data_IF_139030841967
#
_entry.id   IF_139030841967
#
_cell.length_a   1.000
_cell.length_b   1.000
_cell.length_c   1.000
_cell.angle_alpha   90.00
_cell.angle_beta   90.00
_cell.angle_gamma   90.00
#
_symmetry.space_group_name_H-M   'P 1'
#
loop_
_entity.id
_entity.type
_entity.pdbx_description
1 polymer ?
#
# COMPACT_ATOMS: atom_id res chain seq x y z
N UNK A 1 38.48 -65.59 -26.07
CA UNK A 1 38.01 -64.65 -24.54
C UNK A 1 37.55 -63.74 -25.48
N UNK A 2 36.37 -63.25 -24.91
CA UNK A 2 35.30 -62.50 -25.59
C UNK A 2 35.64 -61.04 -24.86
N UNK A 3 36.13 -59.70 -25.66
CA UNK A 3 36.35 -59.03 -25.36
C UNK A 3 35.01 -57.98 -25.05
N UNK A 4 34.46 -57.64 -23.93
CA UNK A 4 33.28 -56.44 -23.74
C UNK A 4 34.21 -54.97 -23.59
N UNK A 5 33.46 -54.11 -24.89
CA UNK A 5 33.55 -52.89 -25.08
C UNK A 5 32.70 -52.23 -24.03
N UNK A 6 33.16 -51.15 -22.93
CA UNK A 6 32.80 -50.74 -22.00
C UNK A 6 32.51 -49.00 -22.56
N UNK A 7 31.03 -49.01 -22.98
CA UNK A 7 31.11 -47.36 -23.05
C UNK A 7 30.21 -46.32 -22.31
N UNK A 8 31.26 -45.53 -21.74
CA UNK A 8 31.05 -44.58 -20.94
C UNK A 8 30.38 -43.42 -21.65
N UNK A 9 28.93 -43.37 -21.08
CA UNK A 9 28.23 -41.71 -21.61
C UNK A 9 28.71 -40.72 -20.95
N UNK A 10 28.83 -39.73 -21.52
CA UNK A 10 28.91 -38.53 -21.42
C UNK A 10 27.79 -37.70 -20.67
N UNK A 11 27.39 -37.45 -19.45
CA UNK A 11 26.22 -37.10 -19.73
C UNK A 11 26.83 -35.55 -19.40
N UNK A 12 26.07 -35.23 -20.32
CA UNK A 12 26.00 -33.57 -20.41
C UNK A 12 25.00 -32.87 -19.22
N UNK A 13 25.41 -32.29 -18.06
CA UNK A 13 24.55 -31.42 -17.13
C UNK A 13 24.50 -29.89 -18.10
N UNK A 14 23.31 -30.45 -18.54
CA UNK A 14 22.66 -28.69 -18.88
C UNK A 14 22.24 -27.70 -17.46
N UNK A 15 23.16 -26.81 -17.08
CA UNK A 15 23.26 -25.80 -16.36
C UNK A 15 21.37 -24.74 -16.61
N UNK A 16 20.66 -25.17 -16.35
CA UNK A 16 19.58 -24.52 -16.28
C UNK A 16 19.75 -22.83 -16.20
N UNK A 17 19.99 -21.88 -17.29
CA UNK A 17 19.89 -20.41 -16.79
C UNK A 17 18.69 -19.66 -16.03
N UNK A 18 19.47 -19.26 -15.19
CA UNK A 18 18.63 -18.23 -13.84
C UNK A 18 17.33 -17.26 -14.94
N UNK A 19 16.28 -17.66 -14.49
CA UNK A 19 15.19 -16.88 -14.91
C UNK A 19 15.58 -15.31 -14.41
N UNK A 20 15.35 -14.17 -15.24
CA UNK A 20 15.11 -13.23 -15.15
C UNK A 20 13.81 -12.98 -14.59
N UNK A 21 13.75 -12.48 -13.44
CA UNK A 21 12.21 -11.77 -13.19
C UNK A 21 12.34 -10.45 -13.53
N UNK A 22 11.84 -10.37 -14.87
CA UNK A 22 11.92 -9.02 -15.50
C UNK A 22 10.36 -8.32 -13.90
N UNK A 23 11.17 -6.96 -13.93
CA UNK A 23 9.86 -6.21 -13.42
C UNK A 23 8.59 -5.96 -13.47
N UNK A 24 7.89 -6.68 -12.88
CA UNK A 24 6.28 -7.39 -13.17
C UNK A 24 5.77 -5.78 -13.24
N UNK A 25 6.13 -4.96 -11.87
CA UNK A 25 5.45 -3.81 -11.96
C UNK A 25 5.63 -2.60 -12.20
N UNK A 26 4.86 -2.13 -12.97
CA UNK A 26 5.18 -0.88 -14.09
C UNK A 26 4.27 0.27 -13.29
N UNK A 27 5.00 1.66 -13.68
CA UNK A 27 4.31 2.58 -13.47
C UNK A 27 3.32 2.95 -14.77
N UNK A 28 2.09 2.95 -14.96
CA UNK A 28 0.91 3.14 -15.73
C UNK A 28 0.51 4.70 -15.87
N UNK A 29 0.54 5.26 -17.03
CA UNK A 29 0.21 6.38 -17.05
C UNK A 29 0.87 7.76 -16.39
N UNK A 30 1.81 7.72 -15.57
CA UNK A 30 2.72 8.37 -15.20
C UNK A 30 3.97 8.76 -15.58
N UNK A 31 4.12 9.62 -16.09
CA UNK A 31 5.87 10.48 -16.73
C UNK A 31 6.68 10.79 -15.28
N UNK A 32 7.53 10.25 -14.75
CA UNK A 32 8.41 10.36 -13.71
C UNK A 32 8.94 11.44 -14.61
N UNK A 33 9.18 11.94 -15.23
CA UNK A 33 9.51 13.42 -15.09
C UNK A 33 8.66 14.55 -14.96
N UNK A 34 7.45 14.39 -15.45
CA UNK A 34 6.16 15.11 -14.20
C UNK A 34 6.48 14.82 -13.00
N UNK A 35 6.78 13.30 -12.28
CA UNK A 35 6.87 14.17 -11.01
C UNK A 35 7.91 14.81 -10.39
N UNK A 36 9.04 14.77 -11.00
CA UNK A 36 10.04 15.18 -11.04
C UNK A 36 10.08 16.70 -10.82
N UNK A 37 9.32 17.16 -11.97
CA UNK A 37 8.70 18.82 -11.97
C UNK A 37 7.93 19.17 -11.10
N UNK A 38 7.07 18.64 -10.61
CA UNK A 38 5.80 18.82 -9.74
C UNK A 38 6.45 18.30 -8.39
N UNK A 39 7.43 18.06 -8.24
CA UNK A 39 7.47 17.14 -6.46
C UNK A 39 9.06 17.13 -6.24
N UNK A 40 9.84 17.39 -7.64
CA UNK A 40 11.81 17.42 -7.27
C UNK A 40 12.14 15.98 -7.37
N UNK A 41 13.47 15.88 -7.28
CA UNK A 41 13.98 14.65 -7.46
C UNK A 41 14.10 13.66 -6.65
N UNK A 42 13.59 14.08 -5.55
CA UNK A 42 13.61 12.93 -4.27
C UNK A 42 12.17 12.03 -4.45
N UNK A 43 10.60 12.97 -5.12
CA UNK A 43 10.03 12.25 -5.02
C UNK A 43 9.59 11.34 -6.24
N UNK A 44 10.45 11.81 -6.94
CA UNK A 44 10.73 10.44 -8.23
C UNK A 44 11.58 9.28 -7.61
N UNK A 45 12.51 9.41 -6.76
CA UNK A 45 13.36 8.35 -6.02
C UNK A 45 12.23 7.64 -5.22
N UNK A 46 11.30 8.44 -4.31
CA UNK A 46 10.52 7.97 -3.84
C UNK A 46 9.54 6.81 -4.01
N UNK A 47 8.74 7.18 -5.66
CA UNK A 47 8.21 6.72 -6.46
C UNK A 47 8.78 5.37 -6.76
N UNK A 48 10.14 5.34 -7.89
CA UNK A 48 10.75 4.65 -8.02
C UNK A 48 11.44 3.10 -6.98
N UNK A 49 11.42 3.64 -5.91
CA UNK A 49 11.88 2.96 -4.09
C UNK A 49 10.30 2.01 -4.32
N UNK A 50 9.08 2.53 -4.14
CA UNK A 50 8.02 2.29 -4.07
C UNK A 50 7.53 0.96 -5.35
N UNK A 51 7.95 1.43 -6.06
CA UNK A 51 8.11 0.50 -7.67
C UNK A 51 8.69 -0.58 -7.07
N UNK A 52 10.45 -0.69 -7.03
CA UNK A 52 10.99 -1.47 -6.11
C UNK A 52 10.60 -2.65 -5.06
N UNK A 53 9.98 -1.80 -4.10
CA UNK A 53 9.43 -2.86 -3.09
C UNK A 53 8.08 -3.41 -3.42
N UNK A 54 7.74 -3.04 -4.44
CA UNK A 54 6.18 -3.82 -4.77
C UNK A 54 6.86 -5.01 -5.52
N UNK A 55 8.21 -4.83 -6.16
CA UNK A 55 8.31 -5.94 -7.26
C UNK A 55 9.18 -7.10 -6.14
N UNK A 56 9.35 -6.64 -5.29
CA UNK A 56 10.13 -7.65 -4.27
C UNK A 56 9.16 -8.18 -3.19
N UNK A 57 7.64 -7.51 -3.30
CA UNK A 57 7.15 -8.61 -2.38
C UNK A 57 5.48 -9.04 -3.22
N UNK A 58 5.95 -8.83 -4.65
CA UNK A 58 4.83 -9.30 -5.39
C UNK A 58 3.95 -11.02 -4.94
N UNK A 59 5.41 -11.82 -4.95
CA UNK A 59 4.86 -13.23 -4.77
C UNK A 59 5.39 -13.81 -3.08
N UNK A 60 4.84 -12.42 -2.17
CA UNK A 60 5.04 -12.98 -0.56
C UNK A 60 3.62 -13.04 -0.18
N UNK A 61 3.21 -14.14 0.81
CA UNK A 61 2.15 -13.60 1.57
C UNK A 61 1.34 -12.60 1.67
N UNK A 62 0.38 -12.23 2.26
CA UNK A 62 -0.56 -11.36 2.46
C UNK A 62 0.20 -10.51 3.69
N UNK A 63 0.46 -11.64 4.64
CA UNK A 63 1.18 -10.94 5.62
C UNK A 63 2.31 -10.16 5.51
N UNK A 64 3.29 -10.50 4.70
CA UNK A 64 4.76 -9.99 4.39
C UNK A 64 4.73 -9.13 3.30
N UNK A 65 3.21 -8.62 2.82
CA UNK A 65 3.10 -7.88 1.26
C UNK A 65 2.51 -6.59 3.14
N UNK A 66 1.51 -6.87 3.67
CA UNK A 66 1.39 -6.06 4.95
C UNK A 66 2.53 -5.42 5.47
N UNK A 67 3.29 -5.67 5.93
CA UNK A 67 4.35 -5.71 7.08
C UNK A 67 5.70 -4.73 6.04
N UNK A 68 5.53 -5.02 4.48
CA UNK A 68 6.89 -4.27 3.84
C UNK A 68 5.83 -3.10 3.59
N UNK A 69 4.34 -3.07 3.09
CA UNK A 69 3.71 -2.14 2.54
C UNK A 69 3.70 -0.89 3.92
N UNK A 70 3.75 -1.47 4.99
CA UNK A 70 3.26 -0.41 6.29
C UNK A 70 4.66 -0.08 6.98
N UNK A 71 6.14 -0.43 6.32
CA UNK A 71 6.99 0.03 6.50
C UNK A 71 7.25 0.68 5.75
N UNK A 72 7.37 0.94 4.52
CA UNK A 72 7.55 1.65 3.69
C UNK A 72 6.76 3.08 3.86
N UNK A 73 4.93 2.97 4.23
CA UNK A 73 4.78 4.49 3.87
C UNK A 73 4.70 4.86 5.07
N UNK A 74 5.51 4.03 6.34
CA UNK A 74 5.54 4.62 7.86
C UNK A 74 7.22 5.19 7.91
N UNK A 75 7.89 5.03 6.88
CA UNK A 75 8.74 5.84 6.69
C UNK A 75 8.79 7.40 6.46
N UNK A 76 7.80 7.78 6.10
CA UNK A 76 7.29 9.59 6.18
C UNK A 76 6.58 10.24 6.90
N UNK A 77 6.77 11.23 7.22
CA UNK A 77 6.84 12.03 8.65
C UNK A 77 5.17 12.28 8.47
N UNK A 78 4.79 12.00 10.00
CA UNK A 78 3.72 12.85 10.02
C UNK A 78 3.08 14.12 10.13
N UNK A 79 3.08 15.03 9.10
CA UNK A 79 2.41 16.75 9.34
C UNK A 79 0.50 16.44 9.17
N UNK A 80 0.37 17.33 9.65
CA UNK A 80 -1.17 17.75 9.55
C UNK A 80 -1.84 18.13 8.25
N UNK A 81 -2.84 18.29 7.83
CA UNK A 81 -3.28 19.25 6.43
C UNK A 81 -3.15 21.01 6.49
N UNK A 82 -3.02 21.32 7.84
CA UNK A 82 -3.15 22.36 7.99
C UNK A 82 -1.86 23.04 7.89
N UNK A 83 -0.81 22.15 8.10
CA UNK A 83 0.79 22.17 7.54
C UNK A 83 1.49 22.29 6.32
N UNK A 84 0.27 20.60 5.57
CA UNK A 84 0.57 20.51 4.15
C UNK A 84 0.24 21.54 3.74
N UNK A 85 -1.30 21.80 3.56
CA UNK A 85 -2.57 22.20 2.80
C UNK A 85 -2.99 23.70 2.97
N UNK A 86 -2.87 23.60 4.22
CA UNK A 86 -3.26 25.28 4.67
C UNK A 86 -4.63 25.52 5.15
N UNK A 87 -5.76 23.87 5.08
CA UNK A 87 -6.94 23.84 4.74
C UNK A 87 -7.15 22.55 6.23
N UNK A 88 -8.39 22.67 6.84
CA UNK A 88 -8.44 21.38 7.98
C UNK A 88 -8.27 19.97 7.80
N UNK A 89 -8.99 19.70 6.76
CA UNK A 89 -9.12 18.48 5.92
C UNK A 89 -8.89 18.23 4.64
N UNK A 90 -7.87 17.82 3.87
CA UNK A 90 -7.45 17.32 2.72
C UNK A 90 -7.19 16.24 2.99
N UNK A 91 -7.83 14.77 2.03
CA UNK A 91 -7.37 13.43 1.50
C UNK A 91 -6.46 13.12 0.90
N UNK A 92 -4.85 13.26 0.93
CA UNK A 92 -4.22 13.13 0.03
C UNK A 92 -4.01 12.00 -1.05
N UNK A 93 -4.03 11.91 -2.46
CA UNK A 93 -3.70 10.69 -3.59
C UNK A 93 -2.40 10.05 -2.44
N UNK A 94 -2.50 8.45 -3.33
CA UNK A 94 -1.30 8.41 -3.03
C UNK A 94 0.36 9.22 -3.66
N UNK A 95 0.07 9.90 -4.64
CA UNK A 95 1.07 10.31 -5.78
C UNK A 95 1.59 12.10 -4.48
N UNK A 96 0.32 12.74 -4.40
CA UNK A 96 0.92 14.08 -3.22
C UNK A 96 1.38 13.54 -1.86
N UNK A 97 0.56 11.94 -1.54
CA UNK A 97 1.57 11.72 -0.14
C UNK A 97 2.83 11.64 -0.59
N UNK A 98 3.34 10.58 -1.47
CA UNK A 98 4.89 10.36 -1.51
C UNK A 98 5.41 11.52 -2.12
N UNK A 99 4.88 12.93 -3.00
CA UNK A 99 5.18 14.09 -3.82
C UNK A 99 5.87 14.70 -2.28
N UNK A 100 5.03 15.11 -1.44
CA UNK A 100 5.09 16.12 -0.73
C UNK A 100 6.08 15.35 0.53
N UNK A 101 5.92 14.20 0.69
CA UNK A 101 6.79 13.36 2.02
C UNK A 101 6.08 13.59 3.32
N UNK A 102 4.71 13.61 3.07
CA UNK A 102 4.41 14.42 4.19
C UNK A 102 2.76 14.13 4.10
N UNK A 103 1.82 13.55 5.17
CA UNK A 103 0.42 13.29 5.41
C UNK A 103 0.03 13.14 6.91
N UNK A 104 -1.48 12.81 6.98
CA UNK A 104 -1.58 12.81 8.25
C UNK A 104 -2.15 11.11 7.94
N UNK A 105 -3.37 10.75 9.37
CA UNK A 105 -3.88 9.34 9.22
C UNK A 105 -4.08 9.11 8.25
N UNK A 106 -5.31 9.73 7.31
CA UNK A 106 -5.90 9.22 6.07
C UNK A 106 -5.32 8.95 4.99
N UNK A 107 -3.85 9.81 4.84
CA UNK A 107 -3.31 9.39 3.68
C UNK A 107 -2.23 8.05 3.63
N UNK A 108 -1.76 8.13 4.97
CA UNK A 108 -1.35 6.53 4.76
C UNK A 108 -2.05 5.65 4.72
N UNK A 109 -3.53 5.55 5.46
CA UNK A 109 -4.42 4.42 4.97
C UNK A 109 -4.73 3.99 3.38
N UNK A 110 -4.96 5.33 2.61
CA UNK A 110 -5.43 5.43 1.26
C UNK A 110 -4.22 4.78 0.99
N UNK A 111 -2.74 5.23 0.93
CA UNK A 111 -1.41 4.96 0.05
C UNK A 111 -1.50 3.57 0.69
N UNK A 112 -1.51 2.86 1.42
CA UNK A 112 -1.30 1.36 1.90
C UNK A 112 -2.54 0.74 1.01
N UNK A 113 -3.43 1.39 1.13
CA UNK A 113 -4.93 0.57 0.74
C UNK A 113 -4.75 0.48 -0.96
N UNK A 114 -4.68 1.46 -1.44
CA UNK A 114 -3.97 1.08 -2.83
C UNK A 114 -2.87 -0.07 -3.45
N UNK A 115 -1.65 0.45 -3.04
CA UNK A 115 -0.71 -0.38 -3.15
C UNK A 115 -0.78 -1.79 -2.69
N UNK A 116 -1.40 -2.21 -1.57
CA UNK A 116 -1.82 -3.37 -1.25
C UNK A 116 -2.83 -3.85 -2.38
N UNK A 117 -3.79 -3.46 -2.64
CA UNK A 117 -4.37 -3.88 -3.97
C UNK A 117 -3.86 -3.79 -4.85
N UNK A 118 -3.27 -3.29 -5.08
CA UNK A 118 -2.42 -3.49 -6.62
C UNK A 118 -1.32 -4.50 -6.45
N UNK A 119 -1.14 -5.26 -5.24
CA UNK A 119 0.06 -6.47 -4.55
C UNK A 119 -0.85 -7.78 -4.76
N UNK A 120 -2.16 -7.38 -4.79
CA UNK A 120 -3.32 -8.56 -5.11
C UNK A 120 -4.06 -8.83 -3.86
N UNK A 121 -3.80 -8.17 -2.76
CA UNK A 121 -4.64 -8.41 -1.68
C UNK A 121 -5.89 -8.05 -1.71
N UNK A 122 -6.93 -9.46 -1.58
CA UNK A 122 -8.29 -8.59 -2.05
C UNK A 122 -8.49 -7.68 -1.00
N UNK A 123 -9.45 -6.61 -1.92
CA UNK A 123 -10.06 -5.72 -1.05
C UNK A 123 -10.98 -5.98 -0.17
N UNK A 124 -11.99 -6.89 -0.33
CA UNK A 124 -12.66 -7.99 0.69
C UNK A 124 -11.98 -7.90 2.22
N UNK A 125 -10.58 -8.39 1.96
CA UNK A 125 -9.99 -8.58 3.20
C UNK A 125 -9.78 -6.78 3.48
N UNK A 126 -9.91 -6.06 3.80
CA UNK A 126 -9.07 -4.50 3.85
C UNK A 126 -10.38 -3.39 4.12
N UNK A 127 -10.22 -2.61 5.19
CA UNK A 127 -11.30 -1.93 5.69
C UNK A 127 -10.85 -0.64 6.06
N UNK A 128 -10.72 0.66 5.97
CA UNK A 128 -10.29 1.91 6.58
C UNK A 128 -11.82 2.25 7.42
N UNK A 129 -10.67 2.12 8.51
CA UNK A 129 -11.63 1.79 10.15
C UNK A 129 -10.95 3.50 10.35
N UNK A 130 -12.67 4.24 11.13
CA UNK A 130 -11.90 5.54 11.83
C UNK A 130 -12.18 5.01 13.43
N UNK A 131 -11.69 5.54 13.87
CA UNK A 131 -11.32 5.51 15.11
C UNK A 131 -10.93 6.68 16.53
N UNK A 132 -11.44 6.42 17.35
CA UNK A 132 -10.79 7.48 18.60
C UNK A 132 -9.56 7.10 18.98
N UNK A 133 -8.31 7.83 19.36
CA UNK A 133 -7.03 7.49 19.35
C UNK A 133 -7.30 7.87 20.75
N UNK A 134 -6.95 7.02 22.12
CA UNK A 134 -6.89 7.42 23.27
C UNK A 134 -6.23 8.28 23.94
N UNK A 135 -4.62 7.74 23.41
CA UNK A 135 -3.53 8.24 23.59
C UNK A 135 -3.62 10.00 23.24
N UNK A 136 -3.80 10.39 22.11
CA UNK A 136 -4.09 11.84 21.39
C UNK A 136 -5.12 12.28 21.64
N UNK A 137 -6.55 11.49 22.00
CA UNK A 137 -7.38 12.08 22.45
C UNK A 137 -8.19 12.73 21.08
N UNK A 138 -8.16 12.64 19.72
CA UNK A 138 -8.37 12.94 18.47
C UNK A 138 -8.61 11.66 17.79
N UNK A 139 -9.82 11.65 16.69
CA UNK A 139 -10.04 11.30 15.46
C UNK A 139 -9.23 10.62 15.03
N UNK A 140 -8.86 9.18 14.40
CA UNK A 140 -7.75 8.80 13.73
C UNK A 140 -8.47 7.89 12.65
N UNK A 141 -7.26 7.63 11.78
CA UNK A 141 -7.77 6.60 10.27
C UNK A 141 -6.86 5.61 10.61
N UNK A 142 -7.41 4.34 10.40
CA UNK A 142 -5.97 2.58 10.24
C UNK A 142 -6.53 2.09 9.24
N UNK A 143 -5.69 1.28 8.76
CA UNK A 143 -5.79 0.19 8.27
C UNK A 143 -5.98 -1.29 8.69
N UNK A 144 -7.49 -1.37 8.30
CA UNK A 144 -7.19 -2.62 9.36
C UNK A 144 -7.48 -3.80 8.35
N UNK A 145 -6.71 -5.40 8.00
CA UNK A 145 -6.95 -6.72 7.36
C UNK A 145 -7.37 -7.63 8.07
N UNK A 146 -8.39 -8.38 7.40
CA UNK A 146 -8.86 -9.57 7.59
C UNK A 146 -8.66 -11.16 6.90
N UNK A 147 -7.75 -11.70 8.06
CA UNK A 147 -7.06 -12.88 6.97
C UNK A 147 -8.53 -13.82 6.81
N UNK A 148 -9.68 -13.65 7.37
CA UNK A 148 -10.90 -14.56 7.41
C UNK A 148 -11.94 -13.18 7.74
N UNK A 149 -13.19 -13.37 7.47
CA UNK A 149 -14.51 -12.46 7.45
C UNK A 149 -14.77 -12.61 9.04
N UNK A 150 -13.78 -13.29 9.91
CA UNK A 150 -14.56 -13.82 11.39
C UNK A 150 -13.54 -13.59 12.30
N UNK A 151 -12.00 -13.51 11.87
CA UNK A 151 -10.96 -13.10 12.38
C UNK A 151 -10.57 -11.72 13.24
N UNK A 152 -10.13 -11.68 14.30
CA UNK A 152 -9.51 -10.44 14.84
C UNK A 152 -8.70 -9.68 13.87
N UNK A 153 -9.05 -9.01 13.43
CA UNK A 153 -8.41 -7.97 12.41
C UNK A 153 -6.74 -7.23 13.08
N UNK A 154 -5.90 -7.32 12.39
CA UNK A 154 -4.65 -6.78 12.02
C UNK A 154 -4.78 -5.25 11.58
N UNK A 155 -4.41 -4.52 12.65
CA UNK A 155 -4.28 -2.51 12.59
C UNK A 155 -2.98 -2.52 11.89
N UNK A 156 -2.90 -2.06 10.54
CA UNK A 156 -2.29 -1.51 10.09
C UNK A 156 -1.74 0.63 10.55
N UNK A 157 -0.96 0.91 10.88
CA UNK A 157 -1.21 2.40 12.08
C UNK A 157 0.26 3.01 11.57
N UNK A 158 0.13 4.46 11.17
CA UNK A 158 1.52 5.37 11.88
C UNK A 158 1.13 6.20 12.53
N UNK A 159 0.95 5.67 13.73
CA UNK A 159 1.00 6.12 15.46
C UNK A 159 2.03 4.82 15.79
N UNK A 160 1.03 3.56 15.32
CA UNK A 160 2.43 2.67 15.98
C UNK A 160 2.47 1.52 15.27
N UNK A 161 4.20 1.47 14.42
CA UNK A 161 4.57 0.84 13.65
C UNK A 161 4.11 -0.39 13.41
N UNK A 162 3.63 -0.99 14.32
CA UNK A 162 4.14 -2.64 14.44
C UNK A 162 2.52 -2.79 13.85
N UNK A 163 2.16 -3.91 13.47
CA UNK A 163 0.87 -4.35 12.66
C UNK A 163 0.93 -5.27 14.09
N UNK A 164 -0.08 -5.02 14.68
CA UNK A 164 -0.86 -5.64 15.89
C UNK A 164 -2.38 -5.89 15.72
N UNK A 165 -2.75 -7.16 16.53
CA UNK A 165 -4.38 -7.52 16.60
C UNK A 165 -5.26 -6.64 16.86
N UNK A 166 -6.60 -6.47 16.47
CA UNK A 166 -6.83 -5.47 17.03
C UNK A 166 -7.37 -5.14 18.67
N UNK A 167 -7.45 -6.60 19.39
CA UNK A 167 -7.82 -6.70 20.59
C UNK A 167 -6.13 -6.43 21.29
N UNK A 168 -5.26 -6.25 21.00
CA UNK A 168 -4.19 -5.45 21.35
C UNK A 168 -3.86 -4.34 20.81
N UNK A 169 -4.83 -3.79 20.69
CA UNK A 169 -4.91 -2.21 19.84
C UNK A 169 -5.70 -1.11 20.96
N UNK A 170 -5.31 -1.46 22.50
CA UNK A 170 -6.35 -1.02 23.61
C UNK A 170 -6.26 0.39 23.70
N UNK A 171 -5.78 1.38 22.83
CA UNK A 171 -5.47 3.01 22.69
C UNK A 171 -6.28 3.03 21.43
N UNK A 172 -7.37 2.31 20.53
CA UNK A 172 -7.89 2.92 19.90
C UNK A 172 -9.47 2.16 20.22
N UNK A 173 -10.46 3.27 19.73
CA UNK A 173 -11.73 2.63 19.80
C UNK A 173 -12.68 2.96 18.19
N UNK A 174 -12.59 1.76 18.08
CA UNK A 174 -13.26 1.80 16.44
C UNK A 174 -14.43 2.24 16.80
N UNK A 175 -15.06 3.19 15.73
CA UNK A 175 -16.24 3.90 15.60
C UNK A 175 -17.01 3.45 14.20
N UNK A 176 -16.27 3.43 13.18
CA UNK A 176 -17.01 2.43 11.59
C UNK A 176 -15.75 2.16 10.86
N UNK A 177 -16.00 1.41 9.97
CA UNK A 177 -14.74 0.48 9.10
C UNK A 177 -15.94 0.46 7.84
N UNK A 178 -15.03 0.78 6.38
CA UNK A 178 -15.75 0.80 5.02
C UNK A 178 -15.00 0.05 4.42
N UNK A 179 -15.38 -0.07 3.32
CA UNK A 179 -14.21 -1.19 2.45
C UNK A 179 -13.44 0.28 1.41
N UNK A 180 -12.78 0.45 1.26
CA UNK A 180 -12.02 1.56 0.63
C UNK A 180 -12.34 1.42 -0.90
N UNK A 181 -13.01 0.30 -1.51
CA UNK A 181 -13.86 0.13 -2.76
C UNK A 181 -14.85 1.01 -2.67
N UNK A 182 -15.55 0.91 -1.74
CA UNK A 182 -17.19 1.52 -1.12
C UNK A 182 -16.67 3.43 -1.42
N UNK A 183 -15.32 3.68 -0.71
CA UNK A 183 -15.36 5.07 -0.70
C UNK A 183 -14.91 5.49 -2.00
N UNK A 184 -14.50 4.74 -2.60
CA UNK A 184 -14.04 5.47 -4.00
C UNK A 184 -14.57 5.45 -5.29
N UNK A 185 -15.84 3.75 -5.30
CA UNK A 185 -16.37 4.01 -6.24
C UNK A 185 -17.75 4.36 -6.56
N UNK A 186 -18.31 4.67 -5.77
CA UNK A 186 -19.72 5.11 -6.07
C UNK A 186 -20.56 5.77 -4.74
N UNK A 187 -20.27 5.56 -3.86
CA UNK A 187 -21.10 5.99 -2.35
C UNK A 187 -20.42 6.71 -1.38
N UNK A 188 -19.41 7.85 -1.98
CA UNK A 188 -19.06 9.40 -1.42
C UNK A 188 -20.21 9.81 -1.05
N UNK A 189 -21.47 10.32 -1.49
CA UNK A 189 -22.83 10.15 -0.94
C UNK A 189 -22.93 10.54 0.50
N UNK A 190 -22.72 8.90 0.55
CA UNK A 190 -23.74 8.36 1.67
C UNK A 190 -22.40 8.20 3.14
N UNK A 191 -21.21 8.05 2.25
CA UNK A 191 -20.11 8.25 3.20
C UNK A 191 -19.56 9.52 3.61
N UNK A 192 -20.21 10.66 2.66
CA UNK A 192 -20.13 12.17 3.11
C UNK A 192 -20.71 12.94 4.17
N UNK A 193 -21.69 11.70 4.53
CA UNK A 193 -21.81 11.97 5.83
C UNK A 193 -21.85 11.77 7.08
N UNK A 194 -20.76 10.94 6.85
CA UNK A 194 -19.95 10.31 8.14
C UNK A 194 -19.03 10.85 8.43
N UNK A 195 -18.24 10.71 7.01
CA UNK A 195 -16.60 11.64 6.69
C UNK A 195 -17.05 13.06 5.46
N UNK A 196 -17.08 14.00 6.15
CA UNK A 196 -16.84 15.57 5.27
C UNK A 196 -16.09 15.68 4.34
N UNK A 197 -14.80 15.41 4.44
CA UNK A 197 -13.26 14.97 3.48
C UNK A 197 -13.73 14.35 2.41
N UNK A 198 -14.82 12.57 2.49
CA UNK A 198 -14.79 12.18 1.31
C UNK A 198 -15.45 12.82 0.36
N UNK A 199 -16.06 13.49 0.61
CA UNK A 199 -17.19 14.38 -0.51
C UNK A 199 -16.27 15.20 -1.41
N UNK A 200 -15.33 15.57 -0.98
CA UNK A 200 -14.89 16.96 -1.00
C UNK A 200 -13.95 16.69 -2.52
N UNK A 201 -13.72 15.18 -2.42
CA UNK A 201 -12.74 15.16 -3.40
C UNK A 201 -13.01 15.50 -4.94
N UNK A 202 -11.58 15.80 -5.59
CA UNK A 202 -11.82 16.61 -7.32
C UNK A 202 -10.82 16.18 -7.44
N UNK A 203 -9.46 15.13 -7.52
CA UNK A 203 -8.70 14.14 -7.69
C UNK A 203 -9.02 13.15 -7.54
N UNK A 204 -8.87 11.95 -8.61
CA UNK A 204 -8.52 10.76 -9.09
C UNK A 204 -7.78 10.15 -7.43
N UNK A 205 -8.42 9.42 -6.65
CA UNK A 205 -7.35 8.58 -5.38
C UNK A 205 -6.00 7.73 -5.96
N UNK A 206 -6.38 7.12 -7.03
CA UNK A 206 -5.90 6.24 -8.07
C UNK A 206 -4.66 6.89 -9.33
N UNK A 207 -4.44 8.20 -8.96
CA UNK A 207 -3.34 9.05 -10.11
C UNK A 207 -1.94 8.65 -10.61
N UNK A 208 -1.60 7.88 -8.93
CA UNK A 208 -0.06 6.86 -9.16
C UNK A 208 -1.12 5.45 -9.36
N UNK A 209 -1.17 5.04 -10.71
CA UNK A 209 -1.23 3.48 -10.42
C UNK A 209 0.26 2.90 -10.94
N UNK A 210 0.01 1.74 -10.26
CA UNK A 210 1.11 0.87 -10.74
C UNK A 210 0.50 -0.42 -11.02
N UNK A 211 0.78 -0.65 -11.99
CA UNK A 211 0.21 -1.71 -12.81
C UNK A 211 0.83 -3.13 -13.26
N UNK A 212 0.85 -4.71 -12.85
CA UNK A 212 1.53 -5.56 -13.31
C UNK A 212 1.04 -5.65 -14.62
N UNK A 213 2.32 -5.57 -15.31
CA UNK A 213 2.91 -5.81 -16.69
C UNK A 213 2.46 -7.47 -17.14
N UNK A 214 0.96 -7.48 -17.80
CA UNK A 214 0.59 -8.81 -18.89
C UNK A 214 1.06 -9.18 -19.50
N UNK A 215 1.62 -10.45 -19.03
CA UNK A 215 2.81 -11.73 -19.98
C UNK A 215 2.38 -11.74 -21.51
#
# INVERSE_FOLDING_TARGET
MKTKVLALCFGVMVLTVTLFSTAEFILAGISLEKVEKEYGTFAKRRVLALVAMMNRAKDESDLEKLEKVNDFFNATPYHSDKEVWGVDDYWATRLEFIGKDKGDCEDYVIAKYFTLKELGVPPSKMYMTYAKSLKFNVAHMVLTYYATPKSIPLVLDNYNYKILPANERTDLVPIYSFSGDDLFNAKQVQLGKMLPAAAKQKRAWDELKIEKKEK
#
